data_IF_253623791517
#
_entry.id   IF_253623791517
#
_cell.length_a   1.000
_cell.length_b   1.000
_cell.length_c   1.000
_cell.angle_alpha   90.00
_cell.angle_beta   90.00
_cell.angle_gamma   90.00
#
_symmetry.space_group_name_H-M   'P 1'
#
loop_
_entity.id
_entity.type
_entity.pdbx_description
1 polymer ?
#
# COMPACT_ATOMS: atom_id res chain seq x y z
N UNK A 1 9.91 10.33 -8.16
CA UNK A 1 9.62 9.94 -10.15
C UNK A 1 8.87 9.28 -10.34
N UNK A 2 7.96 9.35 -11.31
CA UNK A 2 7.05 8.85 -11.48
C UNK A 2 7.24 7.67 -12.83
N UNK A 3 6.56 6.49 -11.60
CA UNK A 3 6.69 4.88 -12.20
C UNK A 3 5.52 4.48 -13.33
N UNK A 4 4.10 4.84 -13.15
CA UNK A 4 3.35 4.59 -13.97
C UNK A 4 2.32 5.59 -14.03
N UNK A 5 2.35 5.94 -15.17
CA UNK A 5 0.42 6.93 -15.07
C UNK A 5 -0.23 6.32 -16.65
N UNK A 6 -1.44 5.33 -15.91
CA UNK A 6 -2.32 4.55 -17.16
C UNK A 6 -3.49 5.26 -16.90
N UNK A 7 -4.35 5.22 -17.88
CA UNK A 7 -5.85 5.76 -18.06
C UNK A 7 -7.04 4.11 -18.58
N UNK A 8 -7.81 4.25 -17.63
CA UNK A 8 -8.51 2.92 -17.12
C UNK A 8 -10.32 3.38 -17.84
N UNK A 9 -10.33 2.05 -19.03
CA UNK A 9 -12.15 3.01 -19.33
C UNK A 9 -12.70 1.16 -19.79
N UNK A 10 -14.22 1.34 -18.69
CA UNK A 10 -14.55 0.21 -19.11
C UNK A 10 -13.47 -1.05 -18.41
N UNK A 11 -12.67 -1.13 -17.42
CA UNK A 11 -11.89 -1.87 -17.23
C UNK A 11 -10.75 -2.26 -18.28
N UNK A 12 -10.15 -1.73 -18.79
CA UNK A 12 -9.53 -1.77 -20.25
C UNK A 12 -8.29 -0.81 -19.72
N UNK A 13 -7.22 -1.07 -19.81
CA UNK A 13 -5.69 0.49 -20.15
C UNK A 13 -6.19 1.10 -21.53
N UNK A 14 -5.95 2.15 -21.38
CA UNK A 14 -6.41 2.81 -22.65
C UNK A 14 -4.90 3.10 -23.10
N UNK A 15 -4.60 2.50 -24.73
CA UNK A 15 -3.47 2.80 -25.44
C UNK A 15 -2.94 4.02 -25.11
N UNK A 16 -1.24 4.29 -25.29
CA UNK A 16 -1.11 5.49 -24.79
C UNK A 16 0.31 6.08 -23.96
N UNK A 17 0.89 6.74 -24.25
CA UNK A 17 1.31 7.33 -22.81
C UNK A 17 0.61 8.90 -22.48
N UNK A 18 0.98 8.68 -21.18
CA UNK A 18 0.26 9.84 -20.79
C UNK A 18 1.08 10.96 -19.71
N UNK A 19 0.70 11.91 -19.77
CA UNK A 19 1.65 13.26 -18.68
C UNK A 19 0.60 12.95 -17.56
N UNK A 20 1.08 13.62 -16.48
CA UNK A 20 0.06 13.99 -15.61
C UNK A 20 -0.95 14.74 -15.76
N UNK A 21 -1.06 15.47 -16.52
CA UNK A 21 -1.88 16.74 -17.78
C UNK A 21 -2.75 16.04 -18.03
N UNK A 22 -2.42 14.93 -18.86
CA UNK A 22 -3.35 14.59 -20.06
C UNK A 22 -3.89 13.47 -19.28
N UNK A 23 -3.61 13.02 -18.39
CA UNK A 23 -4.29 11.91 -17.71
C UNK A 23 -5.50 12.40 -16.72
N UNK A 24 -5.02 13.54 -16.28
CA UNK A 24 -6.32 14.03 -15.21
C UNK A 24 -7.39 14.62 -16.12
N UNK A 25 -7.21 14.88 -17.27
CA UNK A 25 -8.23 15.58 -18.38
C UNK A 25 -8.97 14.38 -18.57
N UNK A 26 -8.04 12.74 -19.08
CA UNK A 26 -8.44 11.97 -19.47
C UNK A 26 -9.82 11.36 -18.54
N UNK A 27 -9.47 11.19 -17.33
CA UNK A 27 -10.23 10.89 -16.02
C UNK A 27 -11.67 11.83 -16.09
N UNK A 28 -11.56 12.99 -16.51
CA UNK A 28 -13.18 13.46 -16.47
C UNK A 28 -13.57 13.22 -17.70
N UNK A 29 -13.45 12.13 -18.59
CA UNK A 29 -14.28 11.85 -19.53
C UNK A 29 -14.68 10.25 -19.12
N UNK A 30 -16.40 10.73 -19.44
CA UNK A 30 -17.21 9.31 -18.98
C UNK A 30 -17.00 8.12 -18.77
N UNK A 31 -16.49 8.07 -17.01
CA UNK A 31 -15.87 6.89 -16.72
C UNK A 31 -14.53 6.20 -16.39
N UNK A 32 -13.65 6.98 -17.14
CA UNK A 32 -12.64 6.78 -17.38
C UNK A 32 -11.76 7.53 -15.96
N UNK A 33 -10.78 6.21 -15.20
CA UNK A 33 -10.01 6.77 -14.38
C UNK A 33 -8.68 6.66 -14.46
N UNK A 34 -7.97 7.50 -13.88
CA UNK A 34 -6.38 7.26 -13.92
C UNK A 34 -5.74 6.65 -12.32
N UNK A 35 -4.63 5.35 -13.04
CA UNK A 35 -3.76 5.31 -11.90
C UNK A 35 -2.61 5.81 -11.55
N UNK A 36 -1.78 6.61 -11.09
CA UNK A 36 -0.74 7.05 -10.87
C UNK A 36 0.25 6.24 -10.05
N UNK A 37 1.17 6.47 -10.49
CA UNK A 37 2.41 5.38 -9.17
C UNK A 37 3.56 6.01 -9.32
N UNK A 38 3.57 6.73 -8.21
CA UNK A 38 5.36 7.56 -7.82
C UNK A 38 5.96 6.69 -6.84
N UNK A 39 7.61 7.28 -7.34
CA UNK A 39 8.34 5.92 -6.25
C UNK A 39 9.22 7.36 -5.76
N UNK A 40 8.98 7.59 -4.32
CA UNK A 40 10.29 8.30 -3.47
C UNK A 40 10.32 9.98 -4.50
N UNK A 41 9.06 10.60 -4.62
CA UNK A 41 8.85 11.86 -5.72
C UNK A 41 9.23 13.12 -4.68
N UNK A 42 9.95 13.60 -5.72
CA UNK A 42 10.57 15.55 -4.90
C UNK A 42 9.02 16.49 -4.85
N UNK A 43 9.26 17.48 -3.83
CA UNK A 43 8.53 18.11 -3.33
C UNK A 43 8.02 18.78 -5.31
N UNK A 44 8.87 19.09 -6.03
CA UNK A 44 8.40 19.79 -7.24
C UNK A 44 7.69 18.47 -8.27
N UNK A 45 8.03 17.60 -8.30
CA UNK A 45 6.98 16.48 -8.72
C UNK A 45 5.87 16.26 -7.88
N UNK A 46 5.64 16.73 -6.82
CA UNK A 46 4.13 16.17 -6.19
C UNK A 46 3.27 16.98 -6.45
N UNK A 47 4.03 18.38 -6.65
CA UNK A 47 3.14 19.75 -6.54
C UNK A 47 2.47 19.62 -8.06
N UNK A 48 3.23 19.04 -9.12
CA UNK A 48 2.37 18.77 -10.74
C UNK A 48 1.14 17.58 -10.02
N UNK A 49 0.79 16.87 -9.10
CA UNK A 49 0.26 15.81 -9.10
C UNK A 49 -0.82 16.35 -8.00
N UNK A 50 -0.22 17.40 -7.11
CA UNK A 50 -1.17 17.71 -6.11
C UNK A 50 -1.99 18.79 -7.03
N UNK A 51 -1.54 19.65 -8.37
CA UNK A 51 -2.32 20.64 -9.05
C UNK A 51 -3.25 19.70 -9.55
N UNK A 52 -3.35 18.97 -10.18
CA UNK A 52 -3.69 18.39 -11.15
C UNK A 52 -4.81 16.96 -10.78
N UNK A 53 -4.71 16.51 -9.55
CA UNK A 53 -5.94 15.85 -8.71
C UNK A 53 -6.32 16.56 -8.01
N UNK A 54 -6.11 17.52 -7.94
CA UNK A 54 -6.53 18.48 -6.60
C UNK A 54 -6.32 18.37 -5.29
N UNK A 55 -4.83 17.76 -4.56
CA UNK A 55 -5.05 16.82 -3.74
C UNK A 55 -4.99 17.86 -2.02
N UNK A 56 -5.34 17.43 -1.04
CA UNK A 56 -4.96 18.01 0.01
C UNK A 56 -3.85 18.54 0.50
N UNK A 57 -3.46 19.88 1.08
CA UNK A 57 -2.28 20.13 1.20
C UNK A 57 -1.45 19.08 2.51
N UNK A 58 -2.12 19.23 3.40
CA UNK A 58 -1.75 18.30 4.72
C UNK A 58 -1.30 16.66 4.30
N UNK A 59 -2.43 16.21 3.10
CA UNK A 59 -2.15 14.63 2.87
C UNK A 59 -0.54 14.73 1.97
N UNK A 60 -0.77 15.69 0.95
CA UNK A 60 0.79 15.93 0.52
C UNK A 60 1.79 16.05 0.98
N UNK A 61 1.71 16.74 2.63
CA UNK A 61 3.20 16.66 3.04
C UNK A 61 3.42 15.38 3.84
N UNK A 62 2.40 14.93 4.30
CA UNK A 62 2.28 13.71 4.99
C UNK A 62 3.19 12.77 4.17
N UNK A 63 2.73 12.62 2.80
CA UNK A 63 2.85 11.59 1.41
C UNK A 63 4.92 12.03 1.40
N UNK A 64 5.12 13.64 1.20
CA UNK A 64 6.63 14.20 0.83
C UNK A 64 7.42 13.38 2.13
N UNK A 65 6.99 13.49 3.59
CA UNK A 65 7.64 13.37 4.97
C UNK A 65 7.98 12.11 4.99
N UNK A 66 7.54 10.77 4.72
CA UNK A 66 7.28 9.73 5.07
C UNK A 66 7.19 9.52 6.24
N UNK A 67 7.20 8.07 6.50
CA UNK A 67 7.20 8.02 8.11
C UNK A 67 5.62 8.13 9.08
N UNK A 68 4.96 7.83 7.99
CA UNK A 68 4.18 7.80 8.83
C UNK A 68 3.24 6.63 9.11
N UNK A 69 2.04 6.90 10.46
CA UNK A 69 1.44 5.67 10.91
C UNK A 69 0.47 5.29 9.92
N UNK A 70 -0.03 3.73 9.75
CA UNK A 70 -1.42 3.56 9.16
C UNK A 70 -2.48 4.29 9.89
N UNK A 71 -2.95 4.65 8.84
CA UNK A 71 -4.05 5.82 8.88
C UNK A 71 -5.17 5.54 7.57
N UNK A 72 -6.66 6.39 7.86
CA UNK A 72 -7.47 6.21 6.87
C UNK A 72 -8.44 7.47 7.16
N UNK A 73 -7.71 8.99 6.47
CA UNK A 73 -8.33 10.12 6.68
C UNK A 73 -9.61 10.44 5.52
N UNK A 74 -10.40 11.95 5.72
CA UNK A 74 -11.03 11.93 4.58
C UNK A 74 -10.41 13.36 4.03
N UNK A 75 -10.36 13.85 3.02
CA UNK A 75 -10.38 15.45 3.13
C UNK A 75 -11.17 15.48 1.89
N UNK A 76 -12.34 16.68 1.79
CA UNK A 76 -13.18 17.07 1.11
C UNK A 76 -13.74 15.78 0.70
N UNK A 77 -13.43 15.59 -0.72
CA UNK A 77 -13.87 14.66 -2.11
C UNK A 77 -12.81 13.09 -2.32
N UNK A 78 -11.34 13.33 -1.14
CA UNK A 78 -11.05 12.00 -1.50
C UNK A 78 -10.64 11.50 -0.43
N UNK A 79 -10.02 10.07 -0.41
CA UNK A 79 -9.35 9.62 0.62
C UNK A 79 -7.80 9.19 0.66
N UNK A 80 -7.45 9.36 1.64
CA UNK A 80 -5.46 9.46 1.85
C UNK A 80 -5.43 7.88 2.77
N UNK A 81 -5.11 7.01 2.64
CA UNK A 81 -4.96 5.95 3.09
C UNK A 81 -3.03 5.81 3.49
N UNK A 82 -2.79 5.77 4.25
CA UNK A 82 -1.61 5.17 4.89
C UNK A 82 -1.34 3.60 5.32
N UNK A 83 -0.08 2.78 4.23
CA UNK A 83 -0.38 1.05 4.22
C UNK A 83 1.44 1.43 4.92
N UNK A 84 1.59 0.28 6.00
CA UNK A 84 3.00 0.35 6.30
C UNK A 84 3.20 -1.15 5.17
N UNK A 85 4.49 -1.42 4.43
CA UNK A 85 4.62 -2.32 3.98
C UNK A 85 5.73 -2.99 4.59
N UNK A 86 5.87 -4.43 4.44
CA UNK A 86 7.23 -5.13 5.51
C UNK A 86 7.27 -6.30 4.70
N UNK A 87 9.01 -6.56 4.39
CA UNK A 87 9.57 -7.63 3.51
C UNK A 87 10.55 -8.20 4.52
N UNK A 88 10.54 -9.79 4.81
CA UNK A 88 11.74 -10.25 5.76
C UNK A 88 13.05 -10.54 4.81
N UNK A 89 14.10 -10.04 5.08
CA UNK A 89 15.12 -10.31 4.81
C UNK A 89 15.95 -11.65 5.63
N UNK A 90 15.96 -12.88 5.05
CA UNK A 90 16.70 -14.20 5.73
C UNK A 90 17.78 -14.14 6.09
N UNK A 91 18.57 -14.15 4.67
CA UNK A 91 20.31 -13.49 5.21
C UNK A 91 20.68 -12.73 6.93
N UNK A 92 19.68 -11.89 6.77
CA UNK A 92 19.81 -10.47 8.12
C UNK A 92 19.18 -10.90 9.14
N UNK A 93 18.15 -11.83 9.07
CA UNK A 93 17.03 -12.23 10.17
C UNK A 93 16.40 -10.42 9.93
N UNK A 94 16.16 -9.55 9.56
CA UNK A 94 15.30 -8.22 9.89
C UNK A 94 14.43 -8.46 8.85
N UNK A 95 13.27 -7.86 9.30
CA UNK A 95 12.11 -7.10 8.66
C UNK A 95 12.56 -5.68 8.15
N UNK A 96 12.64 -5.54 6.85
CA UNK A 96 11.97 -4.21 6.68
C UNK A 96 11.37 -3.75 6.29
N UNK A 97 11.02 -2.23 6.16
CA UNK A 97 9.48 -1.52 6.08
C UNK A 97 9.93 -0.59 5.31
N UNK A 98 8.48 -0.78 4.27
CA UNK A 98 7.74 0.86 3.37
C UNK A 98 7.02 1.53 3.69
N UNK A 99 6.35 2.25 3.14
CA UNK A 99 5.11 2.53 2.96
C UNK A 99 4.70 2.51 1.45
N UNK A 100 3.48 2.76 1.64
CA UNK A 100 2.76 3.41 0.63
C UNK A 100 1.55 4.33 0.66
N UNK A 101 1.56 5.50 0.10
CA UNK A 101 0.15 6.43 0.88
C UNK A 101 -0.79 6.38 -0.62
N UNK A 102 -1.99 6.57 -0.55
CA UNK A 102 -2.72 6.21 -1.76
C UNK A 102 -3.69 7.46 -1.45
N UNK A 103 -3.85 8.22 -2.58
CA UNK A 103 -5.02 9.02 -2.64
C UNK A 103 -6.17 8.51 -3.23
N UNK A 104 -7.46 8.78 -3.39
CA UNK A 104 -8.05 8.36 -3.90
C UNK A 104 -9.46 8.69 -3.81
N UNK A 105 -9.48 9.33 -5.19
CA UNK A 105 -10.91 9.94 -5.74
C UNK A 105 -11.96 9.50 -6.27
N UNK A 106 -13.25 10.02 -6.56
CA UNK A 106 -14.26 8.88 -7.61
C UNK A 106 -13.34 8.86 -8.79
N UNK A 107 -12.22 9.63 -9.72
CA UNK A 107 -11.79 8.85 -11.00
C UNK A 107 -10.17 9.15 -11.00
N UNK A 108 -9.50 8.89 -9.76
CA UNK A 108 -8.08 8.74 -9.78
C UNK A 108 -7.90 8.23 -8.20
N UNK A 109 -6.98 7.37 -8.82
CA UNK A 109 -6.08 6.55 -7.44
C UNK A 109 -4.00 7.26 -7.69
N UNK A 110 -3.84 7.72 -6.83
CA UNK A 110 -2.59 8.12 -6.93
C UNK A 110 -1.77 7.74 -5.85
N UNK A 111 -0.77 6.51 -6.41
CA UNK A 111 0.50 5.53 -4.90
C UNK A 111 1.37 6.32 -4.91
N UNK A 112 1.91 6.85 -4.21
CA UNK A 112 2.94 7.33 -3.87
C UNK A 112 4.05 5.83 -2.87
N UNK A 113 4.74 5.83 -3.33
CA UNK A 113 6.01 4.18 -2.47
C UNK A 113 7.36 5.18 -1.92
N UNK A 114 7.32 4.42 -0.46
CA UNK A 114 8.85 4.79 0.31
C UNK A 114 9.05 3.19 0.24
N UNK A 115 10.48 3.57 0.17
CA UNK A 115 11.54 1.60 -0.09
C UNK A 115 11.09 0.92 -0.48
N UNK A 116 11.69 -0.55 -0.72
CA UNK A 116 11.58 -1.39 -1.02
C UNK A 116 10.43 -2.29 -1.44
N UNK A 117 9.86 -2.29 0.00
CA UNK A 117 8.84 -3.46 0.22
C UNK A 117 7.99 -3.59 -0.53
N UNK A 118 7.32 -3.89 -1.11
CA UNK A 118 6.03 -3.85 -2.04
C UNK A 118 5.83 -3.64 -3.40
N UNK A 119 5.94 -4.16 -4.42
CA UNK A 119 6.04 -4.02 -5.58
C UNK A 119 4.78 -3.74 -6.81
N UNK A 120 4.42 -2.84 -6.71
CA UNK A 120 2.95 -2.65 -7.63
C UNK A 120 2.60 -3.23 -8.50
N UNK A 121 3.57 -3.59 -9.97
CA UNK A 121 3.52 -3.84 -11.00
C UNK A 121 2.54 -5.37 -11.42
N UNK A 122 2.96 -5.94 -10.26
CA UNK A 122 2.02 -7.39 -10.30
C UNK A 122 0.95 -7.51 -9.86
N UNK A 123 0.37 -6.25 -8.68
CA UNK A 123 -1.14 -6.01 -8.36
C UNK A 123 -1.69 -5.00 -9.67
N UNK A 124 -0.98 -4.63 -10.43
CA UNK A 124 -1.41 -4.12 -11.70
C UNK A 124 -1.86 -5.15 -12.81
N UNK A 125 -0.57 -5.76 -13.02
CA UNK A 125 -0.75 -6.91 -14.05
C UNK A 125 -2.31 -8.07 -13.53
N UNK A 126 -2.58 -8.42 -12.39
CA UNK A 126 -3.04 -9.03 -11.81
C UNK A 126 -4.55 -8.37 -11.98
N UNK A 127 -4.50 -7.28 -12.07
CA UNK A 127 -6.22 -6.28 -12.21
C UNK A 127 -6.31 -6.39 -13.38
N UNK A 128 -5.69 -5.73 -14.30
CA UNK A 128 -5.88 -5.78 -16.13
C UNK A 128 -6.33 -7.16 -16.31
N UNK A 129 -5.95 -8.19 -15.85
CA UNK A 129 -6.47 -9.60 -16.28
C UNK A 129 -7.43 -9.85 -15.85
N UNK A 130 -8.03 -8.82 -14.66
CA UNK A 130 -9.84 -9.29 -14.04
C UNK A 130 -10.49 -7.81 -14.78
N UNK A 131 -10.59 -7.90 -15.87
CA UNK A 131 -11.63 -6.23 -16.33
C UNK A 131 -12.83 -6.44 -15.28
N UNK A 132 -13.67 -7.05 -15.41
CA UNK A 132 -14.89 -6.73 -14.82
C UNK A 132 -14.90 -6.67 -12.99
N UNK A 133 -13.31 -6.95 -12.47
CA UNK A 133 -13.29 -5.56 -11.22
C UNK A 133 -12.82 -4.70 -11.41
N UNK A 134 -11.60 -4.50 -12.29
CA UNK A 134 -11.19 -3.24 -12.73
C UNK A 134 -12.01 -2.08 -13.29
N UNK A 135 -13.40 -2.30 -14.01
CA UNK A 135 -14.45 -1.78 -14.12
C UNK A 135 -14.65 -0.91 -13.03
N UNK A 136 -14.90 -1.34 -11.39
CA UNK A 136 -15.15 -0.68 -10.48
C UNK A 136 -14.15 0.74 -9.91
N UNK A 137 -13.58 0.65 -10.79
CA UNK A 137 -12.46 1.82 -10.54
C UNK A 137 -11.36 1.97 -9.57
N UNK A 138 -10.84 3.33 -8.74
CA UNK A 138 -9.96 3.48 -8.25
C UNK A 138 -10.31 2.24 -6.93
N UNK A 139 -11.87 2.14 -6.94
CA UNK A 139 -12.07 1.22 -5.49
C UNK A 139 -11.67 -0.31 -5.80
N UNK A 140 -11.35 -0.70 -7.27
CA UNK A 140 -10.70 -1.90 -7.38
C UNK A 140 -9.29 -1.91 -7.14
N UNK A 141 -8.66 -1.02 -7.46
CA UNK A 141 -6.84 -0.25 -7.21
C UNK A 141 -7.00 -0.44 -5.81
N UNK A 142 -7.07 0.05 -5.34
CA UNK A 142 -7.58 0.51 -3.95
C UNK A 142 -7.57 -1.14 -3.06
N UNK A 143 -8.60 -1.75 -3.07
CA UNK A 143 -8.51 -3.24 -2.74
C UNK A 143 -7.66 -4.12 -2.84
N UNK A 144 -6.79 -4.17 -4.17
CA UNK A 144 -6.02 -5.21 -4.64
C UNK A 144 -4.54 -4.47 -4.26
N UNK A 145 -4.23 -3.21 -4.13
CA UNK A 145 -2.95 -2.25 -3.02
C UNK A 145 -3.13 -2.59 -1.46
N UNK A 146 -4.40 -2.91 -0.66
CA UNK A 146 -4.22 -3.06 0.59
C UNK A 146 -4.29 -4.83 0.52
N UNK A 147 -4.76 -5.65 -0.15
CA UNK A 147 -5.34 -7.28 -0.30
C UNK A 147 -3.25 -7.68 -0.39
N UNK A 148 -2.68 -7.22 -0.90
CA UNK A 148 -1.43 -7.36 -1.63
C UNK A 148 -0.48 -6.86 -0.15
N UNK A 149 -1.06 -6.03 0.17
CA UNK A 149 0.08 -5.55 1.46
C UNK A 149 -0.01 -6.36 2.92
N UNK A 150 -1.44 -6.83 3.03
CA UNK A 150 -1.76 -7.56 4.03
C UNK A 150 -0.96 -9.09 3.51
N UNK A 151 -1.29 -9.92 2.43
CA UNK A 151 -0.55 -11.06 1.64
C UNK A 151 0.91 -11.05 2.44
N UNK A 152 1.77 -9.78 1.62
CA UNK A 152 2.98 -9.55 1.90
C UNK A 152 3.63 -9.91 3.77
N UNK A 153 2.46 -9.60 4.55
CA UNK A 153 2.79 -9.71 6.10
C UNK A 153 2.52 -11.30 6.21
N UNK A 154 2.41 -11.99 5.71
CA UNK A 154 2.23 -13.74 6.24
C UNK A 154 3.91 -13.96 5.72
N UNK A 155 4.32 -13.81 4.92
CA UNK A 155 5.60 -14.63 4.53
C UNK A 155 7.45 -13.65 5.68
N UNK A 156 6.48 -12.56 6.00
CA UNK A 156 7.13 -12.04 7.44
C UNK A 156 7.17 -12.64 8.99
N UNK A 157 6.02 -13.00 8.70
CA UNK A 157 5.51 -14.09 10.11
C UNK A 157 6.02 -14.90 10.24
N UNK A 158 6.07 -15.69 9.02
CA UNK A 158 6.87 -17.36 8.84
C UNK A 158 8.22 -17.24 8.78
N UNK A 159 8.61 -16.34 8.50
CA UNK A 159 10.30 -16.10 8.51
C UNK A 159 10.78 -15.72 10.02
N UNK A 160 10.32 -15.09 10.40
CA UNK A 160 10.35 -14.32 12.26
C UNK A 160 9.79 -15.75 13.22
N UNK A 161 8.76 -16.65 12.79
CA UNK A 161 8.34 -17.44 13.71
C UNK A 161 9.78 -18.53 13.12
N UNK A 162 10.70 -18.80 12.41
CA UNK A 162 11.45 -20.18 12.00
C UNK A 162 12.45 -19.31 12.64
N UNK A 163 12.81 -18.27 12.71
CA UNK A 163 14.00 -17.95 13.76
C UNK A 163 13.84 -18.07 14.83
N UNK A 164 12.09 -17.61 15.25
CA UNK A 164 11.85 -18.01 16.96
C UNK A 164 11.91 -19.65 17.11
N UNK A 165 12.08 -20.46 16.36
CA UNK A 165 11.93 -21.96 16.43
C UNK A 165 13.88 -22.68 16.54
N UNK A 166 14.31 -21.77 15.67
CA UNK A 166 15.94 -21.71 15.54
C UNK A 166 16.42 -21.55 17.42
N UNK A 167 16.02 -20.08 17.48
CA UNK A 167 16.04 -20.02 18.63
C UNK A 167 15.97 -20.90 19.97
N UNK A 168 14.86 -21.18 20.12
CA UNK A 168 14.45 -22.27 20.90
C UNK A 168 15.56 -23.25 20.90
N UNK A 169 15.98 -24.10 19.60
CA UNK A 169 16.35 -25.04 19.16
C UNK A 169 17.97 -24.61 19.65
N UNK A 170 18.48 -23.50 20.06
CA UNK A 170 19.96 -23.17 20.78
C UNK A 170 19.73 -23.48 22.08
N UNK A 171 18.32 -22.63 22.70
CA UNK A 171 18.47 -22.12 23.97
C UNK A 171 18.27 -24.08 25.06
N UNK A 172 18.12 -24.64 24.32
CA UNK A 172 17.53 -26.73 24.70
C UNK A 172 18.80 -27.66 24.39
N UNK A 173 19.74 -26.71 23.24
CA UNK A 173 20.91 -27.41 22.76
C UNK A 173 21.62 -27.98 23.89
N UNK A 174 22.91 -28.92 23.95
CA UNK A 174 23.97 -28.94 24.55
C UNK A 174 25.18 -28.19 24.40
N UNK A 175 24.56 -27.35 23.78
CA UNK A 175 25.96 -26.54 23.26
C UNK A 175 25.70 -25.66 23.98
N UNK A 176 26.99 -24.89 24.44
CA UNK A 176 27.02 -23.47 25.33
C UNK A 176 26.86 -22.21 25.13
N UNK A 177 26.17 -22.14 23.64
CA UNK A 177 26.16 -20.91 23.24
C UNK A 177 25.24 -20.25 24.21
N UNK A 178 25.43 -18.80 23.72
CA UNK A 178 24.65 -17.57 24.68
C UNK A 178 23.50 -17.39 23.39
N UNK A 179 22.17 -17.34 23.09
CA UNK A 179 21.32 -16.59 22.35
C UNK A 179 20.73 -15.51 22.97
N UNK A 180 20.76 -14.91 23.75
CA UNK A 180 20.70 -13.72 24.53
C UNK A 180 20.66 -12.23 23.73
N UNK A 181 21.51 -12.36 22.99
CA UNK A 181 21.88 -11.08 21.74
C UNK A 181 20.89 -11.89 20.85
N UNK A 182 20.32 -12.78 20.32
CA UNK A 182 19.56 -13.11 19.10
C UNK A 182 18.25 -13.03 19.52
N UNK A 183 17.96 -13.70 20.88
CA UNK A 183 16.60 -13.53 21.21
C UNK A 183 16.11 -11.84 21.36
N UNK A 184 16.94 -10.76 22.21
CA UNK A 184 16.62 -9.48 22.23
C UNK A 184 16.47 -8.99 20.41
N UNK A 185 17.15 -9.36 19.62
CA UNK A 185 16.87 -8.61 18.56
C UNK A 185 15.74 -8.91 17.67
N UNK A 186 15.67 -10.56 17.98
CA UNK A 186 14.35 -10.40 17.46
C UNK A 186 13.05 -10.61 18.17
N UNK A 187 13.12 -9.91 19.45
CA UNK A 187 11.86 -9.53 20.33
C UNK A 187 11.91 -7.78 19.56
N UNK A 188 12.99 -7.45 19.08
CA UNK A 188 13.10 -6.28 18.58
C UNK A 188 11.89 -6.11 17.38
N UNK A 189 12.42 -6.66 16.36
CA UNK A 189 11.93 -7.15 15.27
C UNK A 189 10.72 -7.53 15.48
N UNK A 190 10.08 -8.37 16.22
CA UNK A 190 8.40 -8.92 16.30
C UNK A 190 7.71 -7.24 16.62
N UNK A 191 8.29 -6.59 17.67
CA UNK A 191 7.91 -5.58 18.33
C UNK A 191 7.91 -4.47 17.51
N UNK A 192 8.60 -3.98 16.33
CA UNK A 192 8.66 -2.93 15.19
C UNK A 192 7.50 -3.62 14.34
N UNK A 193 7.25 -5.30 13.91
CA UNK A 193 6.56 -5.42 13.02
C UNK A 193 4.57 -5.30 13.55
N UNK A 194 4.80 -5.38 14.76
CA UNK A 194 3.53 -5.44 15.24
C UNK A 194 3.13 -3.17 15.43
N UNK A 195 3.96 -2.49 15.53
CA UNK A 195 4.05 -1.23 16.33
C UNK A 195 3.62 -0.90 14.09
N UNK A 196 4.17 -1.71 13.72
CA UNK A 196 3.80 -1.02 12.04
C UNK A 196 2.51 -1.47 11.36
N UNK A 197 2.18 -2.39 11.84
CA UNK A 197 0.47 -3.36 11.61
C UNK A 197 -0.49 -3.17 11.96
N UNK A 198 -0.30 -2.94 13.30
CA UNK A 198 -1.36 -3.19 14.21
C UNK A 198 -2.36 -2.11 14.15
N UNK A 199 -2.07 -0.79 13.56
CA UNK A 199 -2.77 0.26 13.36
C UNK A 199 -3.43 0.71 12.08
N UNK A 200 -3.19 -0.78 11.01
CA UNK A 200 -3.91 -1.13 9.90
C UNK A 200 -5.53 -1.86 10.56
N UNK A 201 -5.47 -2.10 11.23
CA UNK A 201 -7.06 -2.82 11.84
C UNK A 201 -7.55 -1.31 11.70
N UNK A 202 -7.88 -0.43 12.46
CA UNK A 202 -8.73 0.55 11.93
C UNK A 202 -8.98 1.06 10.41
N UNK A 203 -8.14 1.24 10.00
CA UNK A 203 -8.59 1.64 8.21
C UNK A 203 -9.26 0.86 7.80
N UNK A 204 -9.02 -0.75 7.83
CA UNK A 204 -9.47 -1.73 7.48
C UNK A 204 -10.86 -2.28 7.78
N UNK A 205 -11.13 -2.40 8.97
CA UNK A 205 -12.39 -1.55 9.24
C UNK A 205 -13.45 -0.60 9.12
N UNK A 206 -12.64 0.29 8.84
CA UNK A 206 -13.63 1.88 8.13
C UNK A 206 -13.69 1.17 6.58
N UNK A 207 -12.95 0.96 5.75
CA UNK A 207 -13.08 0.44 4.24
C UNK A 207 -14.39 -0.21 4.23
N UNK A 208 -14.70 -1.13 5.41
CA UNK A 208 -14.74 -2.29 5.04
C UNK A 208 -16.71 -2.36 5.73
N UNK A 209 -16.77 -1.18 6.42
CA UNK A 209 -18.01 -1.07 7.36
C UNK A 209 -18.99 0.55 7.15
N UNK A 210 -17.80 1.20 6.33
CA UNK A 210 -17.89 3.03 6.53
C UNK A 210 -18.69 3.09 5.03
N UNK A 211 -20.03 3.41 4.77
CA UNK A 211 -20.28 4.37 3.84
C UNK A 211 -19.37 5.45 3.21
N UNK A 212 -18.31 4.82 2.59
CA UNK A 212 -16.98 6.02 1.53
C UNK A 212 -17.56 6.12 0.58
N UNK A 213 -17.76 7.00 0.22
CA UNK A 213 -18.16 7.48 -1.42
C UNK A 213 -17.23 7.51 -2.41
N UNK A 214 -16.45 7.25 -2.19
CA UNK A 214 -14.67 6.93 -3.17
C UNK A 214 -14.67 5.33 -3.04
N UNK A 215 -15.19 4.16 -2.05
CA UNK A 215 -15.30 3.39 -2.37
C UNK A 215 -16.68 2.85 -2.73
N UNK A 216 -16.42 1.80 -3.86
CA UNK A 216 -17.74 1.40 -4.27
C UNK A 216 -18.56 0.33 -3.45
N UNK A 217 -19.42 -0.15 -3.62
CA UNK A 217 -20.62 -0.87 -2.40
C UNK A 217 -19.79 -2.32 -2.82
N UNK A 218 -20.00 -2.29 -4.64
CA UNK A 218 -19.70 -3.90 -4.79
C UNK A 218 -17.93 -4.71 -4.02
N UNK A 219 -16.96 -3.36 -3.93
CA UNK A 219 -15.68 -3.48 -3.54
C UNK A 219 -15.81 -3.76 -2.37
N UNK A 220 -16.80 -3.42 -0.96
CA UNK A 220 -16.31 -3.53 -0.17
C UNK A 220 -16.31 -4.30 0.89
N UNK A 221 -17.43 -5.37 0.35
CA UNK A 221 -17.16 -6.72 1.11
C UNK A 221 -15.97 -7.46 0.96
N UNK A 222 -15.18 -7.50 0.26
CA UNK A 222 -13.48 -7.77 -0.42
C UNK A 222 -12.94 -7.09 0.99
N UNK A 223 -13.05 -5.90 1.23
CA UNK A 223 -12.06 -5.69 2.20
C UNK A 223 -12.48 -6.58 3.67
N UNK A 224 -13.02 -7.21 3.93
CA UNK A 224 -13.58 -8.13 5.16
C UNK A 224 -12.95 -9.75 5.11
N UNK A 225 -12.19 -9.72 3.83
CA UNK A 225 -11.47 -10.77 4.02
C UNK A 225 -9.62 -10.41 4.28
N UNK A 226 -9.32 -9.70 4.52
CA UNK A 226 -8.19 -9.13 4.98
C UNK A 226 -7.86 -8.78 6.59
N UNK A 227 -8.78 -9.39 6.98
CA UNK A 227 -8.63 -9.46 9.04
C UNK A 227 -8.49 -10.64 9.45
#
# INVERSE_FOLDING_TARGET
>A
MIVNCRVYEDGYCCPGEYTIETAARASHDNGAFVWLGLYEPTPDEFESVRREFGLHELAVEDAIKAHQRPKLERYGDSLFLVLKTARYVDDEEVVEFGEILLFVGANFLVAVRHGEASGLQQVRQSLEARQEFLRLGPSAVLHAIVDRVVDDYVPVIEGVEDDIEEVEAQVFSLDRTNPAERIYYLKREVLEFRRATAPLLTPLMQLSTQPLPQVCAEVRPYFRDGY
#
